data_IF_811746482621
#
_entry.id   IF_811746482621
#
_cell.length_a   1.000
_cell.length_b   1.000
_cell.length_c   1.000
_cell.angle_alpha   90.00
_cell.angle_beta   90.00
_cell.angle_gamma   90.00
#
_symmetry.space_group_name_H-M   'P 1'
#
loop_
_entity.id
_entity.type
_entity.pdbx_description
1 polymer ?
#
# COMPACT_ATOMS: atom_id res chain seq x y z
N UNK A 1 0.27 -28.01 14.57
CA UNK A 1 -0.43 -26.62 14.14
C UNK A 1 0.77 -24.99 13.82
N UNK A 2 1.78 -25.33 14.44
CA UNK A 2 2.90 -24.08 14.51
C UNK A 2 3.06 -24.09 12.75
N UNK A 3 2.95 -25.43 12.05
CA UNK A 3 3.19 -24.89 10.16
C UNK A 3 2.29 -24.54 9.58
N UNK A 4 0.84 -24.60 10.16
CA UNK A 4 -0.06 -24.08 9.15
C UNK A 4 -0.08 -22.38 9.54
N UNK A 5 0.11 -22.21 10.84
CA UNK A 5 0.18 -20.82 10.84
C UNK A 5 0.78 -19.84 10.46
N UNK A 6 2.02 -20.30 10.30
CA UNK A 6 3.20 -20.34 9.25
C UNK A 6 2.83 -20.15 7.92
N UNK A 7 1.91 -20.85 7.37
CA UNK A 7 2.44 -21.29 5.96
C UNK A 7 0.77 -19.88 5.25
N UNK A 8 -0.58 -19.92 6.20
CA UNK A 8 -1.39 -19.03 6.21
C UNK A 8 -1.05 -17.35 6.36
N UNK A 9 0.26 -17.34 7.15
CA UNK A 9 0.92 -15.71 7.13
C UNK A 9 1.40 -15.26 6.05
N UNK A 10 2.54 -16.28 5.69
CA UNK A 10 2.85 -16.04 4.33
C UNK A 10 2.07 -15.36 3.02
N UNK A 11 1.15 -16.07 2.91
CA UNK A 11 -0.06 -16.41 1.88
C UNK A 11 -1.03 -15.01 2.28
N UNK A 12 -1.39 -14.40 3.48
CA UNK A 12 -1.67 -13.14 3.40
C UNK A 12 -0.93 -12.07 3.48
N UNK A 13 0.48 -12.06 3.71
CA UNK A 13 1.44 -10.95 2.94
C UNK A 13 1.72 -11.59 1.28
N UNK A 14 2.02 -12.40 1.06
CA UNK A 14 1.74 -12.92 -0.48
C UNK A 14 0.82 -11.99 -1.20
N UNK A 15 -0.47 -12.31 -0.85
CA UNK A 15 -2.02 -11.48 -1.17
C UNK A 15 -1.74 -10.41 -1.30
N UNK A 16 -1.90 -9.33 0.08
CA UNK A 16 -1.69 -7.78 0.21
C UNK A 16 -1.11 -7.70 -0.87
N UNK A 17 0.54 -8.28 -1.22
CA UNK A 17 1.49 -7.54 -1.96
C UNK A 17 1.34 -7.69 -3.53
N UNK A 18 0.46 -8.74 -3.85
CA UNK A 18 -0.11 -9.34 -5.03
C UNK A 18 -1.06 -8.13 -5.19
N UNK A 19 -2.12 -7.28 -4.31
CA UNK A 19 -3.17 -6.68 -4.63
C UNK A 19 -2.76 -5.28 -4.35
N UNK A 20 -1.37 -4.91 -4.33
CA UNK A 20 -0.90 -3.38 -4.00
C UNK A 20 -0.30 -3.25 -5.59
N UNK A 21 0.58 -4.69 -6.21
CA UNK A 21 1.09 -4.46 -7.34
C UNK A 21 0.56 -4.34 -8.91
N UNK A 22 -0.71 -5.30 -8.45
CA UNK A 22 -1.31 -5.14 -9.72
C UNK A 22 -2.33 -3.37 -9.75
N UNK A 23 -2.74 -2.89 -9.03
CA UNK A 23 -2.99 -1.94 -9.46
C UNK A 23 -2.30 -0.63 -10.35
N UNK A 24 -0.97 -0.93 -9.89
CA UNK A 24 0.32 -0.09 -10.79
C UNK A 24 0.45 -0.59 -11.92
N UNK A 25 -0.41 -1.47 -12.74
CA UNK A 25 0.19 -2.30 -14.00
C UNK A 25 -0.96 -2.03 -15.12
N UNK A 26 -1.98 -2.03 -14.21
CA UNK A 26 -3.57 -1.65 -14.64
C UNK A 26 -4.01 -0.36 -15.32
N UNK A 27 -2.67 0.92 -15.21
CA UNK A 27 -2.85 2.21 -15.73
C UNK A 27 -2.48 2.26 -17.18
N UNK A 28 -2.05 1.19 -18.04
CA UNK A 28 -1.98 1.43 -19.44
C UNK A 28 -2.77 0.36 -20.25
N UNK A 29 -3.69 1.49 -20.89
CA UNK A 29 -4.71 1.31 -21.73
C UNK A 29 -6.03 1.48 -21.12
N UNK A 30 -6.60 2.75 -21.53
CA UNK A 30 -8.02 3.11 -22.08
C UNK A 30 -8.27 4.18 -22.27
N UNK A 31 -7.51 4.39 -23.73
CA UNK A 31 -7.47 6.08 -24.38
C UNK A 31 -7.39 6.03 -26.29
N UNK A 32 -8.26 5.49 -26.94
CA UNK A 32 -8.29 5.24 -27.89
C UNK A 32 -9.71 4.42 -28.40
N UNK A 33 -10.83 4.86 -28.18
CA UNK A 33 -11.74 4.40 -29.26
C UNK A 33 -11.94 5.15 -29.81
N UNK A 34 -11.99 4.81 -31.56
CA UNK A 34 -12.10 5.22 -32.76
C UNK A 34 -13.32 6.17 -32.75
N UNK A 35 -13.07 7.27 -33.43
CA UNK A 35 -13.90 8.43 -33.95
C UNK A 35 -13.47 9.12 -35.09
N UNK A 36 -13.22 8.45 -36.60
CA UNK A 36 -14.09 9.07 -38.03
C UNK A 36 -13.48 10.54 -37.85
N UNK A 37 -12.94 11.09 -38.74
CA UNK A 37 -13.57 11.93 -39.83
C UNK A 37 -12.68 13.49 -39.73
N UNK A 38 -11.54 13.47 -39.95
CA UNK A 38 -10.29 14.45 -40.35
C UNK A 38 -9.44 14.54 -40.73
N UNK A 39 -9.19 16.00 -41.84
CA UNK A 39 -7.71 15.89 -43.12
C UNK A 39 -6.74 14.52 -42.95
N UNK A 40 -6.46 14.22 -43.75
CA UNK A 40 -5.50 13.24 -44.26
C UNK A 40 -4.52 13.55 -44.49
N UNK A 41 -3.29 14.34 -43.06
CA UNK A 41 -2.25 14.70 -43.12
C UNK A 41 -1.34 13.72 -43.55
N UNK A 42 -0.59 13.94 -44.18
CA UNK A 42 0.70 13.28 -45.05
C UNK A 42 1.60 12.97 -43.22
N UNK A 43 1.77 13.44 -42.39
CA UNK A 43 2.46 12.94 -41.18
C UNK A 43 2.00 11.61 -40.89
N UNK A 44 0.30 11.24 -40.87
CA UNK A 44 0.42 10.05 -40.40
C UNK A 44 0.81 8.68 -40.50
N UNK A 45 1.01 8.83 -41.81
CA UNK A 45 1.17 7.65 -42.49
C UNK A 45 2.84 7.21 -42.38
N UNK A 46 3.78 8.53 -42.33
CA UNK A 46 4.49 8.03 -41.20
C UNK A 46 4.90 7.96 -39.57
N UNK A 47 4.37 7.01 -39.38
CA UNK A 47 4.02 7.30 -37.84
C UNK A 47 3.91 9.01 -37.20
N UNK A 48 2.60 9.32 -37.51
CA UNK A 48 2.14 10.44 -37.20
C UNK A 48 2.22 11.14 -35.76
N UNK A 49 1.39 12.09 -35.25
CA UNK A 49 1.07 12.22 -33.89
C UNK A 49 0.73 10.87 -32.85
N UNK A 50 -0.30 9.90 -33.18
CA UNK A 50 -0.17 8.18 -33.21
C UNK A 50 0.90 8.33 -32.32
N UNK A 51 2.06 7.46 -32.99
CA UNK A 51 3.27 6.83 -32.70
C UNK A 51 3.93 7.94 -31.68
N UNK A 52 4.26 9.66 -31.82
CA UNK A 52 4.60 10.52 -30.86
C UNK A 52 3.33 9.95 -29.45
N UNK A 53 2.50 10.18 -29.82
CA UNK A 53 1.02 9.83 -28.24
C UNK A 53 1.79 8.73 -27.98
N UNK A 54 1.66 7.34 -28.35
CA UNK A 54 1.93 6.28 -28.20
C UNK A 54 3.63 6.14 -27.08
N UNK A 55 4.52 6.65 -27.96
CA UNK A 55 5.95 6.86 -27.20
C UNK A 55 5.60 7.60 -25.89
N UNK A 56 4.81 8.83 -25.62
CA UNK A 56 5.00 9.43 -24.90
C UNK A 56 3.64 8.43 -23.62
N UNK A 57 2.76 8.51 -23.88
CA UNK A 57 1.89 7.04 -23.20
C UNK A 57 2.66 5.59 -22.45
N UNK A 58 3.81 4.85 -23.21
CA UNK A 58 4.63 4.12 -23.17
C UNK A 58 5.78 4.76 -22.11
N UNK A 59 6.92 5.17 -22.55
CA UNK A 59 7.48 5.48 -21.74
C UNK A 59 7.02 6.70 -20.75
N UNK A 60 6.18 6.15 -19.83
CA UNK A 60 5.28 6.43 -18.40
C UNK A 60 6.25 7.11 -17.39
N UNK A 61 7.55 7.19 -17.26
CA UNK A 61 9.07 6.93 -16.40
C UNK A 61 8.85 8.40 -15.70
N UNK A 62 8.17 9.38 -16.47
CA UNK A 62 8.12 11.08 -15.84
C UNK A 62 7.02 11.55 -15.57
N UNK A 63 5.60 11.24 -15.44
CA UNK A 63 4.45 11.41 -14.78
C UNK A 63 3.72 11.33 -13.47
N UNK A 64 4.48 10.07 -12.92
CA UNK A 64 4.62 9.70 -11.47
C UNK A 64 5.28 10.46 -10.54
N UNK A 65 3.84 11.59 -10.02
CA UNK A 65 4.73 12.31 -9.25
C UNK A 65 5.85 11.84 -8.57
N UNK A 66 6.71 12.33 -7.83
CA UNK A 66 7.97 11.83 -6.81
C UNK A 66 6.71 11.37 -5.25
N UNK A 67 5.69 12.58 -5.59
CA UNK A 67 4.86 12.53 -4.19
C UNK A 67 3.91 11.38 -4.49
N UNK A 68 3.87 10.88 -5.60
CA UNK A 68 2.67 9.43 -5.50
C UNK A 68 3.71 8.45 -5.22
N UNK A 69 5.15 8.08 -5.81
CA UNK A 69 5.68 7.18 -5.34
C UNK A 69 5.88 6.83 -4.04
N UNK A 70 6.50 8.16 -3.23
CA UNK A 70 6.15 8.22 -2.28
C UNK A 70 5.18 8.18 -0.90
N UNK A 71 3.85 8.41 -1.79
CA UNK A 71 3.20 8.19 -1.15
C UNK A 71 2.54 6.48 -1.00
N UNK A 72 2.71 5.92 -2.44
CA UNK A 72 2.15 4.29 -2.51
C UNK A 72 3.44 3.59 -1.45
N UNK A 73 4.66 3.99 -1.64
CA UNK A 73 5.80 3.27 -0.99
C UNK A 73 5.51 3.44 0.24
N UNK A 74 5.02 4.38 0.83
CA UNK A 74 4.51 4.62 2.83
C UNK A 74 3.20 3.85 3.29
N UNK A 75 2.05 3.62 2.17
CA UNK A 75 0.98 2.79 1.89
C UNK A 75 1.07 1.15 2.14
N UNK A 76 2.03 0.93 1.49
CA UNK A 76 2.88 -0.55 1.52
C UNK A 76 3.17 -0.55 2.26
N UNK A 77 4.34 -0.08 2.99
CA UNK A 77 5.09 0.01 4.34
C UNK A 77 3.96 0.27 5.64
N UNK A 78 3.42 0.87 5.51
CA UNK A 78 2.22 1.13 6.45
C UNK A 78 1.38 -0.24 6.40
N UNK A 79 0.77 -0.49 5.63
CA UNK A 79 0.14 -2.06 5.58
C UNK A 79 1.06 -2.72 5.93
N UNK A 80 2.04 -3.60 5.85
CA UNK A 80 3.17 -4.50 6.45
C UNK A 80 3.34 -4.92 7.95
N UNK A 81 3.39 -3.12 8.40
CA UNK A 81 3.58 -2.72 9.43
C UNK A 81 2.21 -3.42 10.54
N UNK A 82 1.29 -3.07 9.91
CA UNK A 82 -0.23 -2.71 10.14
C UNK A 82 -0.47 -4.51 10.82
N UNK A 83 -0.24 -5.27 9.83
CA UNK A 83 -0.43 -6.72 9.66
C UNK A 83 0.72 -7.34 10.63
N UNK A 84 1.47 -6.71 10.90
CA UNK A 84 2.77 -7.27 11.80
C UNK A 84 2.15 -7.04 13.26
N UNK A 85 1.65 -6.21 13.77
CA UNK A 85 1.08 -5.45 15.34
C UNK A 85 -0.32 -6.15 15.12
N UNK A 86 -1.10 -6.44 14.18
CA UNK A 86 -2.23 -7.02 14.55
C UNK A 86 -1.79 -8.93 15.11
N UNK A 87 -0.65 -9.30 13.98
CA UNK A 87 0.05 -10.17 14.57
C UNK A 87 0.35 -10.91 16.38
N UNK A 88 1.01 -9.23 16.44
CA UNK A 88 1.72 -10.15 17.58
C UNK A 88 0.44 -9.65 19.25
N UNK A 89 -0.53 -8.88 18.84
CA UNK A 89 -1.53 -8.65 19.74
C UNK A 89 -2.34 -10.13 19.33
N UNK A 90 -2.90 -10.55 18.37
CA UNK A 90 -3.08 -11.93 18.40
C UNK A 90 -2.08 -13.39 19.36
N UNK A 91 -0.95 -12.82 19.09
CA UNK A 91 -0.05 -13.61 20.17
C UNK A 91 -0.19 -13.41 20.96
N UNK A 92 -0.29 -11.94 21.80
CA UNK A 92 -0.58 -11.91 23.40
C UNK A 92 -1.55 -11.99 23.49
N UNK A 93 -2.64 -12.13 23.11
CA UNK A 93 -4.02 -12.66 23.40
C UNK A 93 -4.76 -14.23 23.37
N UNK A 94 -3.86 -14.87 22.89
CA UNK A 94 -3.70 -16.44 22.44
C UNK A 94 -3.04 -16.39 23.77
N UNK A 95 -1.68 -16.17 24.14
CA UNK A 95 -0.93 -16.26 25.86
C UNK A 95 -2.08 -15.79 26.78
N UNK A 96 -2.40 -15.06 26.84
CA UNK A 96 -3.31 -14.33 27.96
C UNK A 96 -4.53 -15.39 28.25
N UNK A 97 -4.99 -16.20 27.48
CA UNK A 97 -5.92 -16.81 27.12
C UNK A 97 -5.84 -18.84 27.48
N UNK A 98 -4.20 -18.57 27.40
CA UNK A 98 -3.70 -19.92 27.83
C UNK A 98 -3.05 -20.10 29.10
N UNK A 99 -3.06 -18.73 29.73
CA UNK A 99 -2.54 -18.47 31.02
C UNK A 99 -2.69 -19.59 32.24
N UNK A 100 -3.93 -20.08 32.57
CA UNK A 100 -4.34 -20.78 33.15
C UNK A 100 -4.31 -20.64 34.68
N UNK A 101 -4.36 -19.68 35.63
CA UNK A 101 -4.20 -19.69 36.27
C UNK A 101 -2.64 -19.10 37.10
N UNK A 102 -1.44 -19.29 35.95
CA UNK A 102 -0.62 -18.69 36.92
C UNK A 102 -0.40 -17.12 36.61
N UNK A 103 0.20 -16.47 37.78
CA UNK A 103 0.01 -14.90 37.54
C UNK A 103 1.41 -14.38 36.87
N UNK A 104 2.70 -15.31 36.84
CA UNK A 104 3.40 -14.80 36.44
C UNK A 104 3.51 -15.04 34.09
N UNK A 105 2.41 -15.68 33.89
CA UNK A 105 1.78 -16.19 32.64
C UNK A 105 0.89 -14.97 32.27
N UNK A 106 0.09 -14.25 33.22
CA UNK A 106 -1.05 -13.82 33.34
C UNK A 106 -0.50 -12.18 32.85
N UNK A 107 0.46 -11.49 33.85
CA UNK A 107 1.14 -10.30 33.75
C UNK A 107 2.66 -10.31 32.46
N UNK A 108 3.26 -11.38 32.02
CA UNK A 108 3.54 -10.99 31.03
C UNK A 108 2.95 -10.80 29.72
N UNK A 109 1.41 -12.12 29.37
CA UNK A 109 0.61 -11.38 28.12
C UNK A 109 0.41 -9.95 28.24
N UNK A 110 -0.01 -9.64 29.63
CA UNK A 110 -0.57 -8.55 29.61
C UNK A 110 0.32 -7.39 29.83
N UNK A 111 2.00 -7.04 29.81
CA UNK A 111 2.68 -6.35 28.82
C UNK A 111 2.98 -6.79 27.31
N UNK A 112 2.93 -7.89 27.27
CA UNK A 112 3.50 -7.98 25.18
C UNK A 112 2.07 -7.07 24.84
N UNK A 113 0.42 -7.53 25.46
CA UNK A 113 -0.58 -6.85 24.72
C UNK A 113 -0.40 -5.20 24.81
N UNK A 114 -0.05 -5.25 25.92
CA UNK A 114 0.33 -3.13 26.37
C UNK A 114 0.81 -3.05 25.13
N UNK A 115 2.66 -3.58 24.53
CA UNK A 115 3.37 -3.17 24.13
C UNK A 115 2.96 -3.34 22.82
N UNK A 116 2.01 -3.99 22.25
CA UNK A 116 1.07 -4.53 21.00
C UNK A 116 -0.06 -3.22 20.42
N UNK A 117 -0.35 -2.87 21.90
CA UNK A 117 -1.07 -2.05 21.74
C UNK A 117 -0.73 -0.07 21.34
N UNK A 118 0.50 0.07 22.02
CA UNK A 118 1.34 1.01 21.87
C UNK A 118 1.64 1.55 20.54
N UNK A 119 2.31 -0.13 20.17
CA UNK A 119 2.32 0.01 18.30
C UNK A 119 1.56 0.61 17.62
N UNK A 120 0.41 -0.32 18.02
CA UNK A 120 -0.76 0.32 16.97
C UNK A 120 -1.11 1.91 17.10
N UNK A 121 -1.33 2.14 18.24
CA UNK A 121 -1.24 3.75 18.80
C UNK A 121 -0.04 4.18 17.30
N UNK A 122 0.59 4.24 17.83
CA UNK A 122 2.15 4.96 17.19
C UNK A 122 1.99 4.67 15.54
N UNK A 123 1.57 3.42 14.86
CA UNK A 123 1.30 3.55 13.59
C UNK A 123 0.00 4.47 12.96
N UNK A 124 -0.84 4.18 13.82
CA UNK A 124 -2.34 5.26 13.59
C UNK A 124 -1.92 7.07 13.41
N UNK A 125 -1.14 7.45 14.82
CA UNK A 125 -1.05 8.57 15.12
C UNK A 125 0.76 8.74 14.13
N UNK A 126 1.48 7.90 13.55
CA UNK A 126 2.22 8.84 12.45
C UNK A 126 1.43 8.55 10.99
N UNK A 127 0.78 8.19 10.42
CA UNK A 127 -0.27 8.03 9.43
C UNK A 127 -0.97 9.94 9.29
N UNK A 128 -1.44 9.85 10.32
CA UNK A 128 -2.36 11.12 10.77
C UNK A 128 -1.61 12.13 11.17
N UNK A 129 -0.22 12.07 11.19
CA UNK A 129 0.37 13.33 11.22
C UNK A 129 1.02 13.40 9.68
N UNK A 130 1.11 12.43 8.78
CA UNK A 130 1.81 12.55 7.61
C UNK A 130 0.76 12.96 6.72
N UNK A 131 -0.67 12.62 6.80
CA UNK A 131 -1.69 13.22 6.37
C UNK A 131 -1.90 14.88 6.67
N UNK A 132 -1.85 15.09 8.01
CA UNK A 132 -1.68 16.49 8.65
C UNK A 132 -0.67 17.56 7.54
N UNK A 133 0.67 17.30 7.71
CA UNK A 133 1.60 17.96 7.06
C UNK A 133 1.86 18.17 5.68
N UNK A 134 1.29 16.98 5.00
CA UNK A 134 0.99 16.76 3.76
C UNK A 134 -0.34 18.39 3.22
N UNK A 135 -1.16 17.96 3.84
CA UNK A 135 -2.36 18.96 3.83
C UNK A 135 -2.17 20.47 4.18
N UNK A 136 -1.46 20.65 4.99
CA UNK A 136 -1.27 22.10 5.57
C UNK A 136 -0.18 22.66 4.40
N UNK A 137 0.86 21.93 3.61
CA UNK A 137 1.95 22.24 2.67
C UNK A 137 0.70 22.71 1.07
N UNK A 138 0.11 22.00 1.12
CA UNK A 138 -0.78 22.31 0.00
C UNK A 138 -1.34 23.42 0.37
N UNK A 139 -2.49 23.29 2.04
CA UNK A 139 -3.11 24.67 1.43
C UNK A 139 -2.40 26.03 2.28
N UNK A 140 -1.32 25.84 2.36
CA UNK A 140 0.10 27.11 2.27
C UNK A 140 0.23 27.84 1.18
N UNK A 141 0.22 26.81 0.07
CA UNK A 141 0.68 26.89 -1.29
C UNK A 141 -0.34 27.44 -2.41
N UNK A 142 -1.37 26.80 -2.04
CA UNK A 142 -2.78 27.27 -3.35
C UNK A 142 -3.08 28.91 -2.52
#
# INVERSE_FOLDING_TARGET
>A
MKKIAKNFLAALIIAVFSLTVVSTVNALDTGSTGGTGGNIDPNTYWGGNTVANNIESDIQLGKRDPREIAANVINIILGFLGIIAVILILAGGFKWMIASGNQDKVDEAKKLMAAGAIGLVIILASFGIARFVINALVSATA
#
